data_IF_249355171581
#
_entry.id   IF_249355171581
#
_cell.length_a   1.000
_cell.length_b   1.000
_cell.length_c   1.000
_cell.angle_alpha   90.00
_cell.angle_beta   90.00
_cell.angle_gamma   90.00
#
_symmetry.space_group_name_H-M   'P 1'
#
loop_
_entity.id
_entity.type
_entity.pdbx_description
1 polymer ?
#
# COMPACT_ATOMS: atom_id res chain seq x y z
N UNK A 1 -5.61 -1.40 -23.37
CA UNK A 1 -4.46 -1.51 -22.19
C UNK A 1 -4.30 -2.76 -21.48
N UNK A 2 -3.48 -3.62 -21.39
CA UNK A 2 -3.55 -4.84 -20.87
C UNK A 2 -3.91 -4.75 -19.08
N UNK A 3 -4.09 -5.48 -18.63
CA UNK A 3 -4.66 -6.03 -17.04
C UNK A 3 -3.23 -6.34 -16.47
N UNK A 4 -2.43 -6.13 -15.10
CA UNK A 4 -1.57 -6.27 -14.26
C UNK A 4 -2.40 -6.53 -13.00
N UNK A 5 -2.37 -7.89 -12.67
CA UNK A 5 -2.82 -8.17 -11.70
C UNK A 5 -2.03 -8.12 -10.31
N UNK A 6 -1.84 -7.38 -9.43
CA UNK A 6 -1.20 -6.98 -8.33
C UNK A 6 -1.71 -8.00 -7.32
N UNK A 7 -0.81 -8.93 -6.16
CA UNK A 7 -0.65 -9.66 -5.62
C UNK A 7 -0.98 -8.66 -4.24
N UNK A 8 -1.69 -9.06 -3.00
CA UNK A 8 -1.70 -8.72 -1.71
C UNK A 8 -0.56 -9.16 -0.97
N UNK A 9 0.07 -8.21 -0.36
CA UNK A 9 1.58 -8.37 -0.11
C UNK A 9 1.33 -9.26 1.06
N UNK A 10 0.22 -9.32 1.76
CA UNK A 10 0.25 -10.13 2.84
C UNK A 10 0.03 -11.47 2.52
N UNK A 11 -0.85 -11.89 1.19
CA UNK A 11 -1.44 -13.13 1.41
C UNK A 11 -1.25 -13.93 -0.24
N UNK A 12 -1.28 -12.54 -1.44
CA UNK A 12 -0.67 -13.23 -2.12
C UNK A 12 -1.93 -13.28 -2.87
N UNK A 13 -3.24 -13.51 -2.95
CA UNK A 13 -4.30 -13.07 -3.45
C UNK A 13 -4.51 -11.61 -4.21
N UNK A 14 -5.30 -11.91 -5.23
CA UNK A 14 -5.46 -10.52 -6.08
C UNK A 14 -6.26 -9.23 -5.47
N UNK A 15 -5.38 -8.28 -5.31
CA UNK A 15 -6.11 -6.96 -5.40
C UNK A 15 -7.60 -6.49 -5.65
N UNK A 16 -7.51 -7.29 -7.21
CA UNK A 16 -8.49 -6.53 -8.01
C UNK A 16 -10.06 -6.79 -7.72
N UNK A 17 -11.20 -5.90 -7.62
CA UNK A 17 -12.49 -5.94 -7.33
C UNK A 17 -13.06 -5.43 -6.22
N UNK A 18 -11.94 -5.43 -5.06
CA UNK A 18 -12.04 -6.02 -3.82
C UNK A 18 -12.32 -4.75 -2.97
N UNK A 19 -11.66 -3.18 -3.35
CA UNK A 19 -10.95 -2.64 -2.54
C UNK A 19 -9.58 -2.71 -2.06
N UNK A 20 -8.70 -1.74 -2.07
CA UNK A 20 -7.07 -1.70 -1.99
C UNK A 20 -6.80 -0.80 -0.83
N UNK A 21 -6.25 -0.96 0.03
CA UNK A 21 -5.00 -0.42 0.90
C UNK A 21 -3.72 -0.71 0.43
N UNK A 22 -3.13 0.77 0.69
CA UNK A 22 -1.93 0.91 0.30
C UNK A 22 -0.99 1.99 0.81
N UNK A 23 0.39 1.57 1.21
CA UNK A 23 1.19 2.25 1.84
C UNK A 23 2.07 2.33 1.40
N UNK A 24 2.90 4.14 1.33
CA UNK A 24 3.97 4.30 0.56
C UNK A 24 5.03 3.98 0.88
N UNK A 25 6.27 3.03 0.99
CA UNK A 25 7.34 2.99 1.25
C UNK A 25 8.70 3.80 1.04
N UNK A 26 9.09 3.76 1.38
CA UNK A 26 10.94 4.11 1.46
C UNK A 26 11.70 3.29 1.14
N UNK A 27 12.28 3.12 0.13
CA UNK A 27 13.47 2.47 -0.14
C UNK A 27 14.55 2.96 0.60
N UNK A 28 15.23 2.40 1.57
CA UNK A 28 15.98 2.40 2.18
C UNK A 28 17.64 1.31 2.22
N UNK A 29 18.57 1.92 2.75
CA UNK A 29 19.37 0.63 2.34
C UNK A 29 19.91 -0.58 3.25
N UNK A 30 18.73 -0.60 3.69
CA UNK A 30 17.84 -1.75 4.69
C UNK A 30 17.11 -2.55 4.59
N UNK A 31 15.93 -2.28 3.56
CA UNK A 31 14.66 -2.67 3.08
C UNK A 31 13.51 -1.50 2.77
N UNK A 32 12.57 -2.00 2.71
CA UNK A 32 11.50 -0.85 2.66
C UNK A 32 10.84 -0.51 4.29
N UNK A 33 11.15 0.92 4.44
CA UNK A 33 9.90 1.63 5.37
C UNK A 33 8.84 2.06 5.05
N UNK A 34 7.55 1.92 5.66
CA UNK A 34 6.38 2.66 5.59
C UNK A 34 6.76 4.00 5.85
N UNK A 35 6.35 4.84 5.20
CA UNK A 35 6.18 6.18 5.52
C UNK A 35 4.76 7.23 5.19
N UNK A 36 3.61 6.60 4.89
CA UNK A 36 2.28 6.79 5.31
C UNK A 36 1.62 5.91 6.13
N UNK A 37 0.62 6.36 6.21
CA UNK A 37 -0.71 5.62 6.44
C UNK A 37 -1.02 4.71 5.37
N UNK A 38 -1.89 3.85 5.98
CA UNK A 38 -2.98 3.49 5.07
C UNK A 38 -4.04 3.73 3.95
N UNK A 39 -3.60 3.67 2.75
CA UNK A 39 -4.62 4.91 1.72
C UNK A 39 -5.19 4.42 0.84
N UNK A 40 -6.50 4.04 1.34
CA UNK A 40 -8.03 3.18 1.08
C UNK A 40 -8.05 4.09 -0.90
N UNK A 41 -8.19 2.78 -2.05
CA UNK A 41 -8.58 3.10 -2.96
C UNK A 41 -9.10 1.98 -3.58
N UNK A 42 -9.18 2.41 -5.24
CA UNK A 42 -9.57 1.07 -6.49
C UNK A 42 -8.22 0.20 -6.56
N UNK A 43 -7.70 -0.67 -7.25
CA UNK A 43 -7.44 -0.65 -7.80
C UNK A 43 -7.84 -0.56 -9.46
N UNK A 44 -6.90 -0.12 -10.69
CA UNK A 44 -7.61 0.08 -11.82
C UNK A 44 -7.30 -1.20 -12.62
N UNK A 45 -6.42 -1.95 -12.46
CA UNK A 45 -5.78 -3.09 -12.60
C UNK A 45 -5.28 -3.27 -14.07
N UNK A 46 -4.46 -1.64 -14.16
CA UNK A 46 -3.51 -1.06 -14.91
C UNK A 46 -2.01 -0.91 -14.00
N UNK A 47 -2.05 -1.18 -12.68
CA UNK A 47 -1.03 -1.26 -11.97
C UNK A 47 -0.89 0.09 -10.95
N UNK A 48 -2.38 1.11 -11.23
CA UNK A 48 -2.71 1.88 -10.15
C UNK A 48 -3.27 2.21 -9.14
N UNK A 49 -3.43 2.96 -8.17
CA UNK A 49 -5.10 3.20 -7.60
C UNK A 49 -5.44 4.45 -7.82
N UNK A 50 -7.10 4.05 -8.01
CA UNK A 50 -7.64 5.05 -8.52
C UNK A 50 -8.97 5.52 -7.06
N UNK A 51 -9.58 6.87 -7.12
CA UNK A 51 -10.27 7.17 -6.03
C UNK A 51 -9.70 6.98 -4.42
N UNK A 52 -8.72 7.39 -4.50
CA UNK A 52 -8.23 7.54 -3.43
C UNK A 52 -9.12 8.79 -2.53
N UNK A 53 -9.44 7.68 -1.21
CA UNK A 53 -10.18 8.59 -0.15
C UNK A 53 -9.38 9.48 0.62
N UNK A 54 -10.14 10.90 0.91
CA UNK A 54 -9.50 11.40 1.31
C UNK A 54 -9.71 11.10 2.94
N UNK A 55 -8.74 11.22 3.71
CA UNK A 55 -8.65 11.44 4.99
C UNK A 55 -7.67 12.43 5.76
N UNK A 56 -7.62 12.65 6.89
CA UNK A 56 -6.30 13.39 7.91
C UNK A 56 -5.47 12.99 7.45
N UNK A 57 -5.11 11.60 7.36
CA UNK A 57 -3.99 11.41 7.24
C UNK A 57 -3.12 11.03 5.99
N UNK A 58 -4.03 10.96 4.89
CA UNK A 58 -3.74 11.19 3.39
C UNK A 58 -3.54 12.38 2.81
N UNK A 59 -4.59 13.57 3.21
CA UNK A 59 -4.35 14.87 3.34
C UNK A 59 -3.10 15.60 3.93
N UNK A 60 -2.73 15.21 4.81
CA UNK A 60 -1.67 15.55 5.85
C UNK A 60 -0.06 14.93 4.83
N UNK A 61 -0.03 13.77 4.25
CA UNK A 61 0.82 13.05 3.36
C UNK A 61 0.87 14.06 2.16
N UNK A 62 -0.28 14.29 1.50
CA UNK A 62 -0.73 15.29 0.44
C UNK A 62 0.04 16.85 0.62
N UNK A 63 -0.04 17.00 1.20
CA UNK A 63 0.10 18.19 1.77
C UNK A 63 1.95 18.29 2.33
N UNK A 64 2.83 17.29 3.20
CA UNK A 64 3.65 17.35 2.82
C UNK A 64 4.84 17.15 1.76
N UNK A 65 4.01 15.97 0.75
CA UNK A 65 4.58 16.16 -0.76
C UNK A 65 4.67 16.57 -1.73
N UNK A 66 3.42 17.72 -1.25
CA UNK A 66 3.38 19.02 -2.22
C UNK A 66 4.56 20.08 -1.57
N UNK A 67 4.64 20.20 -0.54
CA UNK A 67 5.72 21.06 0.17
C UNK A 67 7.28 20.49 0.04
N UNK A 68 7.56 19.38 0.35
CA UNK A 68 8.75 18.85 -0.32
C UNK A 68 8.88 18.80 -2.30
N UNK A 69 8.33 18.99 -2.57
CA UNK A 69 8.22 19.13 -4.21
C UNK A 69 8.40 20.35 -4.64
N UNK A 70 7.87 21.29 -3.74
CA UNK A 70 7.86 22.75 -4.03
C UNK A 70 9.48 23.14 -3.25
N UNK A 71 10.12 22.69 -2.06
CA UNK A 71 11.14 22.65 -1.74
C UNK A 71 12.58 21.80 -2.40
N UNK A 72 11.87 21.46 -3.35
CA UNK A 72 12.98 19.99 -4.27
C UNK A 72 13.48 19.18 -3.20
N UNK A 73 12.43 18.75 -2.25
CA UNK A 73 12.98 17.47 -1.49
C UNK A 73 12.56 16.13 -2.32
N UNK A 74 11.47 16.78 -3.06
CA UNK A 74 10.31 15.42 -3.34
C UNK A 74 11.12 16.07 -4.81
N UNK A 75 11.60 14.56 -5.99
CA UNK A 75 12.10 14.72 -7.67
C UNK A 75 11.28 13.43 -7.76
N UNK A 76 10.45 13.80 -8.89
CA UNK A 76 9.94 13.30 -10.22
C UNK A 76 10.69 13.09 -11.28
N UNK A 77 10.51 11.86 -12.10
CA UNK A 77 11.63 11.85 -13.27
C UNK A 77 10.36 12.20 -14.39
N UNK A 78 9.23 12.04 -14.61
CA UNK A 78 7.93 12.69 -15.17
C UNK A 78 8.05 13.81 -14.86
N UNK A 79 7.84 15.07 -15.45
CA UNK A 79 7.52 16.45 -15.12
C UNK A 79 6.19 16.76 -14.61
N UNK A 80 6.24 16.99 -13.21
CA UNK A 80 5.08 17.33 -12.32
C UNK A 80 4.37 19.07 -13.43
N UNK A 81 3.47 18.79 -13.65
CA UNK A 81 2.74 20.13 -14.25
C UNK A 81 1.50 20.70 -12.96
N UNK A 82 2.41 21.32 -12.35
CA UNK A 82 1.05 22.37 -11.30
C UNK A 82 -0.07 22.24 -11.96
N UNK A 83 -0.58 22.61 -13.13
CA UNK A 83 -1.99 22.80 -13.13
C UNK A 83 -2.77 21.39 -13.65
N UNK A 84 -1.78 20.23 -12.93
CA UNK A 84 -3.04 18.93 -13.32
C UNK A 84 -3.62 18.39 -11.93
N UNK A 85 -3.55 19.20 -10.84
CA UNK A 85 -4.31 19.18 -9.74
C UNK A 85 -5.46 19.64 -10.10
N UNK A 86 -6.79 19.52 -10.48
CA UNK A 86 -8.06 19.73 -10.43
C UNK A 86 -8.53 19.40 -8.99
N UNK A 87 -8.93 19.94 -7.77
CA UNK A 87 -9.27 20.07 -6.71
C UNK A 87 -9.31 18.48 -5.81
N UNK A 88 -10.51 17.96 -6.98
CA UNK A 88 -11.14 16.15 -7.53
C UNK A 88 -10.12 15.15 -7.56
N UNK A 89 -8.84 15.58 -7.75
CA UNK A 89 -7.98 13.89 -8.18
C UNK A 89 -6.80 14.16 -7.81
N UNK A 90 -6.24 15.11 -6.67
CA UNK A 90 -5.14 16.15 -6.63
C UNK A 90 -4.58 14.97 -5.50
N UNK A 91 -4.74 13.98 -5.15
CA UNK A 91 -4.26 12.76 -4.07
C UNK A 91 -3.90 11.92 -4.81
N UNK A 92 -4.81 11.70 -5.71
CA UNK A 92 -4.72 10.45 -6.86
C UNK A 92 -3.60 10.97 -8.11
N UNK A 93 -3.71 12.74 -8.37
CA UNK A 93 -2.03 12.93 -8.97
C UNK A 93 -1.04 13.15 -8.57
N UNK A 94 -0.79 12.78 -7.48
CA UNK A 94 -0.39 12.85 -6.35
C UNK A 94 0.80 11.29 -6.10
N UNK A 95 -0.28 10.25 -5.97
CA UNK A 95 0.11 9.51 -5.58
C UNK A 95 0.77 8.19 -7.13
N UNK A 96 -0.04 8.86 -8.32
CA UNK A 96 0.17 8.57 -9.42
C UNK A 96 2.16 8.73 -9.84
N UNK A 97 2.53 9.68 -9.40
CA UNK A 97 4.31 9.97 -9.56
C UNK A 97 4.83 8.96 -8.67
N UNK A 98 4.48 8.65 -7.40
CA UNK A 98 4.81 7.37 -6.94
C UNK A 98 4.65 5.66 -7.90
N UNK A 99 3.77 5.42 -8.35
CA UNK A 99 3.29 4.68 -8.90
C UNK A 99 4.44 4.38 -9.68
N UNK A 100 4.01 5.51 -10.85
CA UNK A 100 5.16 5.25 -12.05
C UNK A 100 6.60 4.66 -11.90
N UNK A 101 6.86 3.81 -13.02
CA UNK A 101 8.36 3.26 -13.05
C UNK A 101 8.89 3.03 -14.29
N UNK A 102 9.88 3.62 -14.36
CA UNK A 102 10.80 3.90 -15.80
C UNK A 102 11.29 2.49 -15.82
N UNK A 103 11.56 2.09 -17.09
CA UNK A 103 12.17 0.52 -17.83
C UNK A 103 13.72 1.56 -17.75
N UNK A 104 14.87 1.14 -17.43
CA UNK A 104 16.21 0.86 -17.20
C UNK A 104 16.58 -0.87 -17.27
N UNK A 105 17.46 -0.90 -18.54
CA UNK A 105 18.04 -2.06 -18.83
C UNK A 105 17.55 -2.99 -18.41
N UNK A 106 15.78 -3.43 -18.62
CA UNK A 106 15.21 -4.11 -18.44
C UNK A 106 14.50 -4.58 -16.72
N UNK A 107 14.73 -3.67 -16.19
CA UNK A 107 13.88 -3.29 -14.55
C UNK A 107 13.54 -2.02 -14.53
N UNK A 108 12.94 -2.48 -13.86
CA UNK A 108 11.96 -1.09 -13.21
C UNK A 108 12.62 0.05 -12.24
N UNK A 109 12.38 0.91 -12.82
CA UNK A 109 13.31 1.74 -11.54
C UNK A 109 12.29 2.80 -11.32
N UNK A 110 11.84 3.42 -9.55
CA UNK A 110 11.02 4.13 -9.39
C UNK A 110 11.57 5.90 -9.72
N UNK A 111 10.05 5.94 -10.05
CA UNK A 111 10.31 7.63 -10.82
C UNK A 111 10.14 8.61 -9.85
N UNK A 112 9.83 8.30 -8.50
CA UNK A 112 9.32 9.16 -7.44
C UNK A 112 10.90 9.16 -6.63
N UNK A 113 11.71 10.05 -6.21
CA UNK A 113 12.53 10.32 -5.21
C UNK A 113 12.53 11.18 -3.85
N UNK A 114 12.33 10.88 -2.53
CA UNK A 114 12.08 11.59 -1.64
C UNK A 114 13.39 11.73 -0.98
N UNK A 115 14.50 12.82 -0.56
CA UNK A 115 15.62 13.06 0.27
C UNK A 115 16.65 11.91 -0.39
N UNK A 116 16.91 11.51 -1.41
CA UNK A 116 17.76 10.64 -2.28
C UNK A 116 17.03 9.36 -2.09
N UNK A 117 16.04 9.03 -1.56
CA UNK A 117 15.44 7.75 -1.53
C UNK A 117 14.43 7.20 -2.20
N UNK A 118 13.82 6.25 -3.49
CA UNK A 118 12.79 5.94 -4.26
C UNK A 118 11.80 5.86 -3.01
N UNK A 119 10.86 6.13 -3.44
CA UNK A 119 9.10 5.84 -2.89
C UNK A 119 8.86 5.25 -3.93
N UNK A 120 8.29 3.83 -3.30
CA UNK A 120 7.15 2.78 -4.04
C UNK A 120 6.11 2.62 -2.74
N UNK A 121 5.27 1.51 -3.33
CA UNK A 121 4.18 1.61 -2.89
C UNK A 121 3.70 -0.28 -1.94
N UNK A 122 3.39 -0.67 -1.20
CA UNK A 122 2.72 -1.92 -0.84
C UNK A 122 1.20 -1.88 -0.95
N UNK A 123 0.88 -3.15 -1.67
CA UNK A 123 -0.51 -3.65 -1.63
C UNK A 123 -0.86 -4.49 -0.78
N UNK A 124 -2.11 -4.05 -0.38
CA UNK A 124 -2.85 -5.22 0.71
C UNK A 124 -4.32 -5.14 0.23
N UNK A 125 -5.15 -6.11 0.41
CA UNK A 125 -6.21 -6.12 -0.16
C UNK A 125 -7.33 -5.33 1.00
N UNK A 126 -8.22 -5.06 0.78
CA UNK A 126 -9.02 -4.19 1.82
C UNK A 126 -9.47 -5.42 2.83
N UNK A 127 -10.45 -6.59 2.34
CA UNK A 127 -11.30 -7.34 3.60
C UNK A 127 -9.88 -7.95 4.83
N UNK A 128 -8.64 -8.19 3.68
CA UNK A 128 -7.30 -8.68 4.34
C UNK A 128 -7.00 -7.47 5.56
N UNK A 129 -6.85 -5.53 5.08
CA UNK A 129 -6.49 -5.13 5.79
C UNK A 129 -7.66 -4.46 6.98
N UNK A 130 -8.52 -4.65 6.70
CA UNK A 130 -10.04 -4.50 7.90
C UNK A 130 -10.03 -5.92 8.53
N UNK A 131 -9.59 -6.54 8.61
CA UNK A 131 -9.86 -8.54 9.06
C UNK A 131 -8.60 -8.21 10.31
N UNK A 132 -7.09 -8.06 9.84
CA UNK A 132 -6.49 -7.63 11.22
C UNK A 132 -6.41 -6.21 11.77
N UNK A 133 -6.47 -5.05 10.94
CA UNK A 133 -7.18 -3.92 11.87
C UNK A 133 -8.38 -3.82 12.72
N UNK A 134 -8.54 -5.14 13.23
CA UNK A 134 -9.87 -5.23 14.19
C UNK A 134 -9.41 -6.27 14.99
N UNK A 135 -8.09 -6.52 14.99
CA UNK A 135 -7.54 -7.42 16.36
C UNK A 135 -6.93 -6.70 17.12
N UNK A 136 -6.71 -7.38 18.53
CA UNK A 136 -6.53 -6.64 19.44
C UNK A 136 -5.47 -6.31 19.35
N UNK A 137 -5.16 -4.74 19.55
CA UNK A 137 -3.86 -4.31 19.95
C UNK A 137 -2.93 -4.67 20.86
N UNK A 138 -1.63 -5.43 20.42
CA UNK A 138 -0.94 -5.50 20.94
C UNK A 138 0.28 -4.37 21.93
N UNK A 139 -0.17 -3.25 21.67
CA UNK A 139 -0.25 -2.47 22.81
C UNK A 139 -0.16 -0.56 22.11
N UNK A 140 0.21 0.17 22.60
CA UNK A 140 0.06 1.71 22.00
C UNK A 140 0.32 1.72 20.88
N UNK A 141 -0.47 2.25 20.03
CA UNK A 141 -0.08 3.14 18.83
C UNK A 141 0.51 4.39 19.07
N UNK A 142 2.03 4.79 18.44
CA UNK A 142 2.63 5.42 18.82
C UNK A 142 3.50 5.76 17.41
N UNK A 143 3.88 6.99 16.36
CA UNK A 143 4.59 7.36 15.54
C UNK A 143 5.87 6.79 15.77
N UNK A 144 6.74 6.44 16.75
CA UNK A 144 8.02 5.36 16.94
C UNK A 144 7.77 4.21 16.81
N UNK A 145 6.51 3.66 17.41
CA UNK A 145 6.02 2.14 17.42
C UNK A 145 5.56 1.52 15.96
N UNK A 146 5.24 2.72 14.98
CA UNK A 146 4.52 1.95 14.13
C UNK A 146 5.54 2.21 12.90
N UNK A 147 6.80 3.46 12.91
CA UNK A 147 7.72 3.68 11.66
C UNK A 147 8.89 3.49 12.57
N UNK A 148 9.09 3.65 13.50
CA UNK A 148 10.58 4.04 13.93
C UNK A 148 11.27 5.11 14.21
N UNK A 149 12.30 5.40 14.23
CA UNK A 149 12.89 6.62 14.49
C UNK A 149 13.45 7.50 12.75
N UNK A 150 12.33 7.35 12.26
CA UNK A 150 12.36 7.95 10.90
C UNK A 150 11.58 9.09 10.65
N UNK A 151 12.71 10.26 10.97
CA UNK A 151 11.82 11.77 10.82
C UNK A 151 10.84 12.00 10.18
N UNK A 152 10.51 11.59 8.96
CA UNK A 152 9.50 12.17 8.08
C UNK A 152 8.27 11.76 8.53
N UNK A 153 7.83 10.83 9.22
CA UNK A 153 6.77 10.46 9.86
C UNK A 153 6.53 11.22 10.83
N UNK A 154 7.35 11.83 11.85
CA UNK A 154 7.10 12.92 12.74
C UNK A 154 7.57 14.28 11.68
N UNK A 155 7.42 14.53 10.66
CA UNK A 155 7.54 16.04 9.77
C UNK A 155 5.69 16.00 9.58
N UNK A 156 5.66 14.67 8.59
CA UNK A 156 4.04 14.35 8.45
C UNK A 156 2.77 14.70 9.55
N UNK A 157 3.03 13.78 10.60
CA UNK A 157 1.73 13.31 11.65
C UNK A 157 2.52 13.83 12.96
N UNK A 158 3.16 14.86 13.44
CA UNK A 158 3.89 14.96 14.75
C UNK A 158 3.01 15.55 15.72
N UNK A 159 3.11 16.47 14.77
CA UNK A 159 1.59 17.70 15.60
C UNK A 159 0.14 17.05 15.03
N UNK A 160 -0.01 16.50 14.61
CA UNK A 160 -0.99 15.70 14.33
C UNK A 160 -1.79 14.45 14.95
N UNK A 161 -0.64 13.61 15.49
CA UNK A 161 -0.93 12.95 15.67
C UNK A 161 -2.27 11.66 16.51
N UNK A 162 -2.93 12.82 17.34
CA UNK A 162 -4.62 12.59 17.55
C UNK A 162 -5.29 12.86 16.52
N UNK A 163 -5.35 13.38 15.54
CA UNK A 163 -6.28 13.46 14.42
C UNK A 163 -6.08 12.18 13.46
N UNK A 164 -4.89 11.46 13.54
CA UNK A 164 -4.85 10.25 13.00
C UNK A 164 -4.54 8.93 13.44
N UNK A 165 -5.30 9.38 15.06
CA UNK A 165 -4.78 8.17 16.01
C UNK A 165 -5.03 6.85 15.56
N UNK A 166 -6.47 6.69 15.06
CA UNK A 166 -7.74 5.50 14.32
C UNK A 166 -6.61 4.98 13.58
N UNK A 167 -6.15 5.60 12.46
CA UNK A 167 -5.33 5.27 11.23
C UNK A 167 -3.74 4.29 11.85
N UNK A 168 -3.38 5.12 12.67
CA UNK A 168 -2.33 4.91 13.54
C UNK A 168 -1.94 3.41 14.12
N UNK A 169 -3.32 3.36 14.59
CA UNK A 169 -4.06 2.07 15.48
C UNK A 169 -4.21 0.88 14.17
N UNK A 170 -4.65 1.17 13.51
CA UNK A 170 -4.82 0.34 12.24
C UNK A 170 -3.54 0.08 11.48
N UNK A 171 -2.50 0.61 11.42
CA UNK A 171 -1.22 0.41 11.13
C UNK A 171 -0.07 -0.73 11.70
N UNK A 172 -0.47 -0.24 12.99
CA UNK A 172 0.28 -0.72 14.18
C UNK A 172 0.19 -2.11 13.93
N UNK A 173 -1.42 -2.64 13.86
CA UNK A 173 -1.72 -3.99 13.73
C UNK A 173 -0.91 -4.77 12.77
N UNK A 174 -1.39 -3.57 11.51
CA UNK A 174 -0.54 -4.25 10.70
C UNK A 174 1.12 -4.49 10.42
N UNK A 175 1.44 -3.95 10.99
CA UNK A 175 2.99 -3.75 10.97
C UNK A 175 3.49 -4.64 11.97
N UNK A 176 2.66 -5.04 13.14
CA UNK A 176 2.98 -5.82 14.05
C UNK A 176 2.27 -7.54 13.46
N UNK A 177 1.16 -7.27 12.50
CA UNK A 177 1.35 -8.37 11.92
C UNK A 177 2.26 -9.03 10.63
N UNK A 178 3.07 -8.29 10.27
CA UNK A 178 3.56 -8.42 9.31
C UNK A 178 5.27 -8.94 10.23
N UNK A 179 5.65 -8.13 10.93
CA UNK A 179 6.75 -8.44 12.12
C UNK A 179 6.64 -9.90 12.61
N UNK A 180 5.56 -10.38 13.00
CA UNK A 180 4.87 -11.50 13.66
C UNK A 180 4.82 -13.04 12.62
N UNK A 181 4.63 -12.26 11.42
CA UNK A 181 4.80 -13.50 10.03
C UNK A 181 6.16 -13.53 9.53
N UNK A 182 7.51 -13.07 10.06
CA UNK A 182 8.36 -12.77 9.61
C UNK A 182 8.30 -12.22 8.00
N UNK A 183 7.25 -11.88 8.01
CA UNK A 183 7.07 -11.08 6.17
C UNK A 183 8.04 -9.62 6.43
N UNK A 184 8.12 -8.90 5.39
CA UNK A 184 9.08 -7.70 5.65
C UNK A 184 7.70 -6.83 4.76
N UNK A 185 7.40 -5.55 4.64
CA UNK A 185 7.60 -4.60 3.86
C UNK A 185 7.89 -4.57 2.43
N UNK A 186 7.56 -4.09 1.76
CA UNK A 186 7.86 -4.86 -0.16
C UNK A 186 6.61 -4.02 -0.89
N UNK A 187 7.39 -3.79 -2.06
CA UNK A 187 6.66 -3.33 -3.23
C UNK A 187 6.20 -4.63 -4.09
N UNK A 188 4.96 -4.76 -4.81
CA UNK A 188 4.48 -5.76 -5.39
C UNK A 188 5.32 -6.57 -6.45
N UNK A 189 5.93 -6.14 -7.17
CA UNK A 189 7.24 -6.32 -8.31
C UNK A 189 8.55 -6.97 -7.51
N UNK A 190 9.02 -6.98 -6.18
CA UNK A 190 10.26 -7.46 -5.61
C UNK A 190 10.01 -8.59 -5.72
N UNK A 191 11.22 -9.26 -6.33
CA UNK A 191 11.15 -10.75 -6.40
C UNK A 191 11.90 -11.28 -4.84
N UNK A 192 12.14 -10.91 -4.23
CA UNK A 192 12.24 -11.23 -2.63
C UNK A 192 11.02 -11.12 -1.88
N UNK A 193 10.14 -10.70 -2.23
CA UNK A 193 8.57 -10.26 -1.85
C UNK A 193 8.07 -12.17 -1.52
N UNK A 194 7.19 -12.67 -0.67
CA UNK A 194 6.78 -13.77 -0.22
C UNK A 194 5.90 -13.99 -1.75
N UNK A 195 4.66 -12.81 -1.82
CA UNK A 195 4.41 -13.39 -2.76
C UNK A 195 4.64 -12.27 -3.76
N UNK A 196 5.65 -12.48 -4.64
CA UNK A 196 5.57 -11.25 -5.88
C UNK A 196 4.39 -11.65 -6.88
N UNK A 197 4.28 -10.19 -7.75
CA UNK A 197 3.48 -9.86 -8.58
C UNK A 197 4.36 -10.34 -9.59
N UNK A 198 4.14 -11.18 -11.32
CA UNK A 198 4.78 -11.16 -11.92
C UNK A 198 4.14 -10.33 -13.07
N UNK A 199 3.29 -9.26 -13.00
CA UNK A 199 2.32 -8.46 -13.88
C UNK A 199 1.80 -9.33 -15.09
N UNK A 200 1.12 -10.76 -14.63
CA UNK A 200 0.63 -11.46 -15.41
C UNK A 200 -0.77 -11.19 -15.67
N UNK A 201 -2.06 -11.24 -16.12
CA UNK A 201 -3.36 -11.49 -16.27
C UNK A 201 -4.08 -12.62 -15.38
N UNK A 202 -4.76 -13.04 -14.48
CA UNK A 202 -4.95 -14.06 -13.98
C UNK A 202 -6.75 -14.55 -13.95
N UNK A 203 -6.88 -15.52 -14.43
CA UNK A 203 -8.36 -15.89 -14.67
C UNK A 203 -8.81 -16.80 -13.31
N UNK A 204 -9.98 -16.77 -13.16
CA UNK A 204 -10.81 -17.29 -11.72
C UNK A 204 -10.16 -18.70 -11.20
N UNK A 205 -9.75 -19.43 -12.27
CA UNK A 205 -9.08 -20.77 -11.57
C UNK A 205 -7.83 -19.86 -11.00
N UNK A 206 -6.86 -19.35 -11.19
CA UNK A 206 -5.83 -18.88 -10.32
C UNK A 206 -6.11 -18.32 -9.23
N UNK A 207 -7.06 -17.15 -9.17
CA UNK A 207 -7.51 -16.68 -7.98
C UNK A 207 -7.84 -17.62 -7.15
N UNK A 208 -8.54 -18.34 -7.64
CA UNK A 208 -8.83 -19.73 -6.57
C UNK A 208 -7.60 -20.49 -6.48
N UNK A 209 -6.94 -20.92 -6.39
CA UNK A 209 -5.55 -21.25 -6.58
C UNK A 209 -4.79 -20.50 -5.25
N UNK A 210 -4.45 -19.06 -5.60
CA UNK A 210 -4.29 -18.26 -4.44
C UNK A 210 -5.28 -18.07 -3.07
N UNK A 211 -6.26 -17.91 -3.46
CA UNK A 211 -7.15 -18.31 -1.63
C UNK A 211 -6.85 -19.58 -1.45
N UNK A 212 -6.69 -20.49 -1.80
CA UNK A 212 -6.61 -21.90 -1.25
C UNK A 212 -5.65 -22.05 -0.73
N UNK A 213 -4.01 -21.45 -1.31
CA UNK A 213 -2.69 -21.17 -0.89
C UNK A 213 -2.64 -20.11 0.42
N UNK A 214 -3.63 -18.91 0.08
CA UNK A 214 -3.45 -18.30 1.26
C UNK A 214 -4.19 -19.27 2.60
N UNK A 215 -5.26 -19.88 2.40
CA UNK A 215 -5.80 -20.68 3.60
C UNK A 215 -5.06 -21.56 4.05
N UNK A 216 -4.22 -22.11 3.58
CA UNK A 216 -3.44 -23.01 3.74
C UNK A 216 -2.12 -22.23 4.67
N UNK A 217 -1.22 -21.20 4.23
CA UNK A 217 -0.47 -20.23 4.80
C UNK A 217 -0.95 -19.61 5.86
N UNK A 218 -2.09 -19.43 6.32
CA UNK A 218 -2.61 -18.79 7.47
C UNK A 218 -3.75 -19.79 8.26
N UNK A 219 -3.80 -20.80 8.04
CA UNK A 219 -4.29 -22.10 8.64
C UNK A 219 -4.30 -21.60 10.11
N UNK A 220 -3.41 -21.12 10.65
CA UNK A 220 -3.69 -20.25 12.57
C UNK A 220 -4.03 -19.15 12.63
N UNK A 221 -4.77 -18.08 11.61
CA UNK A 221 -4.65 -17.06 11.87
C UNK A 221 -6.52 -16.69 11.39
N UNK A 222 -7.58 -17.13 12.30
CA UNK A 222 -8.69 -16.80 12.79
C UNK A 222 -9.48 -15.67 12.03
N UNK A 223 -8.08 -14.16 12.07
CA UNK A 223 -8.75 -13.50 11.52
C UNK A 223 -8.53 -13.45 9.95
N UNK A 224 -7.05 -13.52 9.82
CA UNK A 224 -7.12 -13.90 8.52
C UNK A 224 -8.12 -14.76 7.12
N UNK A 225 -8.12 -16.16 7.93
CA UNK A 225 -9.93 -16.77 7.73
C UNK A 225 -11.06 -16.12 7.49
N UNK A 226 -11.13 -15.15 8.36
CA UNK A 226 -12.34 -14.14 7.89
C UNK A 226 -11.85 -13.14 6.89
N UNK A 227 -10.55 -12.75 6.95
CA UNK A 227 -10.75 -12.00 5.81
C UNK A 227 -10.72 -12.34 4.05
N UNK A 228 -9.98 -13.40 4.32
CA UNK A 228 -10.27 -14.86 3.27
C UNK A 228 -11.88 -14.71 2.58
N UNK A 229 -12.94 -15.15 3.70
CA UNK A 229 -14.02 -15.31 3.61
C UNK A 229 -14.78 -14.15 3.01
N UNK A 230 -14.33 -12.96 3.22
CA UNK A 230 -15.64 -11.69 3.20
C UNK A 230 -14.47 -11.38 1.74
N UNK A 231 -13.30 -11.31 1.47
CA UNK A 231 -12.31 -11.26 0.21
C UNK A 231 -12.92 -12.09 -1.09
N UNK A 232 -14.07 -13.10 -0.92
CA UNK A 232 -14.55 -14.41 -1.63
C UNK A 232 -15.69 -14.07 -1.70
N UNK A 233 -16.45 -13.51 -0.91
CA UNK A 233 -17.83 -12.89 -0.64
C UNK A 233 -18.06 -11.42 -1.55
N UNK A 234 -16.93 -10.53 -2.00
CA UNK A 234 -16.75 -9.27 -2.34
C UNK A 234 -16.71 -9.40 -3.81
N UNK A 235 -15.64 -10.97 -4.18
CA UNK A 235 -15.32 -11.04 -5.57
C UNK A 235 -16.45 -11.95 -6.36
N UNK A 236 -17.43 -13.25 -4.94
CA UNK A 236 -18.61 -13.30 -6.06
C UNK A 236 -19.89 -12.05 -6.11
N UNK A 237 -19.99 -11.16 -5.33
CA UNK A 237 -20.89 -9.99 -5.47
C UNK A 237 -20.54 -8.89 -7.08
N UNK A 238 -19.11 -8.77 -7.34
CA UNK A 238 -19.45 -8.10 -8.31
C UNK A 238 -18.81 -9.47 -9.66
N UNK A 239 -18.80 -10.58 -9.67
CA UNK A 239 -19.29 -11.71 -10.69
C UNK A 239 -17.70 -11.59 -11.63
N UNK A 240 -17.02 -11.89 -10.62
CA UNK A 240 -16.08 -12.52 -10.80
C UNK A 240 -15.25 -13.75 -9.88
N UNK A 241 -15.94 -15.24 -10.32
CA UNK A 241 -15.47 -16.40 -9.36
C UNK A 241 -14.98 -17.59 -10.47
#
# INVERSE_FOLDING_TARGET
MGFFDCKCMLTGVSIDFVGTMAVVLRHAPTGYEPVSLGLSGEYDGAGHLDGLRADPGTELLYDFLQGCLHSGRFVTTYGYNESDLDDSYRLDAMFGLIENYWMEDGYQQPTAVLDGAPLVYATIAQPIWDAIATTAASGPATLHTVFGDNPIQHEIYGAHAVEVDAQLQELARIADFVSARGLRWAQPFDPEQRYPTDGEQRGDDQNAAYVAQARLDYSDSPALLAGLDDYVARLAAVGLT
#
